data_IF_451656025010
#
_entry.id   IF_451656025010
#
_cell.length_a   1.000
_cell.length_b   1.000
_cell.length_c   1.000
_cell.angle_alpha   90.00
_cell.angle_beta   90.00
_cell.angle_gamma   90.00
#
_symmetry.space_group_name_H-M   'P 1'
#
loop_
_entity.id
_entity.type
_entity.pdbx_description
1 polymer ?
#
# COMPACT_ATOMS: atom_id res chain seq x y z
N UNK A 1 2.81 60.66 46.94
CA UNK A 1 2.28 59.66 45.67
C UNK A 1 3.58 58.64 45.43
N UNK A 2 3.54 57.23 46.10
CA UNK A 2 3.82 56.23 46.27
C UNK A 2 3.91 55.71 44.84
N UNK A 3 5.32 55.36 43.98
CA UNK A 3 5.29 55.17 42.57
C UNK A 3 5.38 53.37 43.08
N UNK A 4 4.68 52.27 43.00
CA UNK A 4 5.07 50.74 42.87
C UNK A 4 6.10 50.30 41.86
N UNK A 5 7.31 50.50 41.75
CA UNK A 5 8.71 49.71 40.97
C UNK A 5 8.07 48.07 40.96
N UNK A 6 7.49 48.18 39.83
CA UNK A 6 7.52 46.88 39.30
C UNK A 6 8.53 46.07 38.76
N UNK A 7 9.06 45.08 39.81
CA UNK A 7 10.34 44.20 39.65
C UNK A 7 10.29 44.07 38.53
N UNK A 8 11.44 44.17 37.60
CA UNK A 8 12.14 43.36 36.63
C UNK A 8 11.39 41.84 36.03
N UNK A 9 10.93 41.07 35.72
CA UNK A 9 10.57 39.88 35.30
C UNK A 9 11.99 39.20 34.92
N UNK A 10 12.53 38.30 35.93
CA UNK A 10 14.30 37.33 35.83
C UNK A 10 13.98 36.45 34.27
N UNK A 11 14.47 36.28 33.11
CA UNK A 11 14.64 34.90 33.34
C UNK A 11 15.65 33.68 34.24
N UNK A 12 14.82 32.63 34.63
CA UNK A 12 15.00 31.56 35.43
C UNK A 12 15.46 30.46 34.84
N UNK A 13 16.01 29.25 35.31
CA UNK A 13 15.89 28.17 35.19
C UNK A 13 14.60 27.25 34.65
N UNK A 14 13.61 27.91 35.54
CA UNK A 14 12.37 27.45 35.03
C UNK A 14 11.75 27.66 33.49
N UNK A 15 12.60 28.96 33.01
CA UNK A 15 11.99 29.30 31.99
C UNK A 15 13.03 28.72 30.79
N UNK A 16 14.53 28.30 31.21
CA UNK A 16 15.45 27.13 30.01
C UNK A 16 14.46 26.19 30.11
N UNK A 17 14.14 25.52 31.32
CA UNK A 17 13.55 24.18 31.36
C UNK A 17 12.55 24.12 30.38
N UNK A 18 11.21 25.01 30.71
CA UNK A 18 10.00 25.16 29.73
C UNK A 18 10.31 25.49 27.98
N UNK A 19 11.62 26.09 27.70
CA UNK A 19 11.88 26.17 25.97
C UNK A 19 12.56 24.99 25.86
N UNK A 20 13.47 24.34 26.49
CA UNK A 20 14.18 23.28 25.85
C UNK A 20 13.14 22.11 25.77
N UNK A 21 12.42 21.85 26.86
CA UNK A 21 11.20 21.18 27.09
C UNK A 21 9.93 21.40 25.35
N UNK A 22 9.54 22.38 25.32
CA UNK A 22 8.76 22.98 24.45
C UNK A 22 9.55 22.81 23.21
N UNK A 23 11.09 22.85 22.99
CA UNK A 23 11.64 23.06 21.59
C UNK A 23 11.88 21.20 21.50
N UNK A 24 11.95 20.37 22.19
CA UNK A 24 11.91 18.94 21.93
C UNK A 24 11.15 18.47 21.47
N UNK A 25 9.72 18.75 21.96
CA UNK A 25 8.53 18.97 22.06
C UNK A 25 7.83 18.76 20.54
N UNK A 26 8.60 20.06 20.16
CA UNK A 26 8.07 20.10 18.92
C UNK A 26 8.79 19.04 17.56
N UNK A 27 10.12 19.28 18.14
CA UNK A 27 10.67 18.74 17.01
C UNK A 27 10.54 17.04 17.03
N UNK A 28 10.02 16.36 18.21
CA UNK A 28 9.58 14.68 18.59
C UNK A 28 7.97 14.96 17.64
N UNK A 29 6.94 15.84 17.84
CA UNK A 29 5.92 15.60 17.30
C UNK A 29 6.24 15.83 15.65
N UNK A 30 6.91 16.53 14.89
CA UNK A 30 7.14 16.76 13.93
C UNK A 30 7.67 15.44 13.61
N UNK A 31 8.59 14.47 14.10
CA UNK A 31 9.41 13.55 13.81
C UNK A 31 8.14 12.26 13.57
N UNK A 32 7.93 12.21 14.79
CA UNK A 32 6.00 11.12 15.22
C UNK A 32 4.94 11.51 13.99
N UNK A 33 4.91 13.18 13.16
CA UNK A 33 4.03 13.34 11.87
C UNK A 33 4.53 12.82 10.78
N UNK A 34 5.70 12.39 10.22
CA UNK A 34 6.70 12.33 9.45
C UNK A 34 6.32 10.70 9.20
N UNK A 35 6.69 10.18 10.17
CA UNK A 35 6.97 8.58 10.53
C UNK A 35 5.48 8.16 10.37
N UNK A 36 4.50 8.94 10.79
CA UNK A 36 2.86 8.31 10.79
C UNK A 36 2.73 8.30 9.26
N UNK A 37 2.96 9.49 8.20
CA UNK A 37 2.46 9.95 7.03
C UNK A 37 3.28 9.16 6.23
N UNK A 38 4.93 8.84 6.81
CA UNK A 38 5.48 7.63 5.85
C UNK A 38 4.92 6.69 5.51
N UNK A 39 4.53 5.97 7.22
CA UNK A 39 3.72 4.77 7.21
C UNK A 39 2.64 4.44 5.88
N UNK A 40 1.62 5.55 6.28
CA UNK A 40 -0.01 5.47 5.64
C UNK A 40 0.64 6.11 3.76
N UNK A 41 1.16 6.90 3.46
CA UNK A 41 1.35 7.28 2.11
C UNK A 41 2.09 6.39 1.80
N UNK A 42 3.31 5.64 2.09
CA UNK A 42 3.79 4.51 1.22
C UNK A 42 2.96 3.41 0.64
N UNK A 43 3.49 3.29 -0.63
CA UNK A 43 2.49 2.68 -1.49
C UNK A 43 3.22 0.82 -1.55
N UNK A 44 4.16 0.71 -0.55
CA UNK A 44 4.08 -0.79 -1.07
C UNK A 44 5.22 -1.04 -1.48
N UNK A 45 6.44 -2.03 -1.39
CA UNK A 45 7.50 -2.66 -2.29
C UNK A 45 6.87 -2.54 -3.86
N UNK A 46 7.74 -1.93 -4.63
CA UNK A 46 7.75 -2.55 -6.30
C UNK A 46 7.77 -3.82 -6.46
N UNK A 47 8.57 -4.76 -5.54
CA UNK A 47 9.28 -6.21 -5.67
C UNK A 47 9.74 -6.26 -4.35
N UNK A 48 8.89 -7.26 -3.55
CA UNK A 48 9.03 -7.81 -2.44
C UNK A 48 10.86 -8.46 -2.64
N UNK A 49 10.68 -9.25 -3.79
CA UNK A 49 12.06 -10.22 -4.03
C UNK A 49 12.36 -10.26 -5.67
N UNK A 50 12.80 -9.31 -6.01
CA UNK A 50 12.40 -9.41 -7.39
C UNK A 50 13.87 -11.05 -7.94
N UNK A 51 14.46 -11.42 -6.75
CA UNK A 51 15.52 -12.19 -7.52
C UNK A 51 14.46 -13.64 -7.21
N UNK A 52 13.29 -14.04 -6.11
CA UNK A 52 12.61 -15.07 -6.33
C UNK A 52 11.53 -14.99 -7.35
N UNK A 53 11.48 -13.97 -7.58
CA UNK A 53 10.19 -13.80 -9.03
C UNK A 53 10.92 -14.58 -10.30
N UNK A 54 12.24 -13.80 -10.32
CA UNK A 54 13.23 -14.68 -11.61
C UNK A 54 13.09 -15.90 -11.74
N UNK A 55 13.42 -16.61 -10.47
CA UNK A 55 13.84 -18.01 -10.27
C UNK A 55 12.07 -18.66 -11.16
N UNK A 56 11.27 -18.04 -10.42
CA UNK A 56 9.80 -18.89 -10.69
C UNK A 56 9.26 -18.50 -12.51
N UNK A 57 10.26 -17.84 -12.43
CA UNK A 57 9.59 -17.46 -14.17
C UNK A 57 9.45 -18.25 -15.44
N UNK A 58 10.90 -19.40 -15.31
CA UNK A 58 11.15 -20.05 -16.06
C UNK A 58 9.88 -21.13 -16.13
N UNK A 59 9.87 -21.71 -14.66
CA UNK A 59 8.59 -23.01 -14.17
C UNK A 59 7.45 -22.28 -14.71
N UNK A 60 7.08 -21.10 -14.39
CA UNK A 60 5.44 -20.47 -14.31
C UNK A 60 5.65 -19.97 -16.20
N UNK A 61 6.34 -19.87 -16.87
CA UNK A 61 6.10 -20.07 -18.15
C UNK A 61 6.40 -21.28 -18.91
N UNK A 62 6.79 -22.27 -18.58
CA UNK A 62 6.22 -23.54 -18.87
C UNK A 62 5.30 -24.36 -18.44
N UNK A 63 4.63 -24.05 -17.27
CA UNK A 63 3.17 -24.29 -17.14
C UNK A 63 2.00 -23.48 -18.00
N UNK A 64 2.51 -22.20 -18.15
CA UNK A 64 1.77 -21.15 -19.05
C UNK A 64 1.70 -21.84 -20.36
N UNK A 65 2.50 -22.29 -21.44
CA UNK A 65 2.58 -22.80 -22.33
C UNK A 65 2.14 -23.86 -22.20
N UNK A 66 1.87 -25.03 -21.22
CA UNK A 66 1.30 -25.98 -21.27
C UNK A 66 -0.23 -25.88 -21.22
N UNK A 67 -1.10 -24.78 -20.54
CA UNK A 67 -2.04 -24.35 -20.68
C UNK A 67 -2.78 -23.76 -21.95
N UNK A 68 -1.34 -22.81 -22.42
CA UNK A 68 -1.86 -22.39 -23.96
C UNK A 68 -2.25 -23.65 -25.06
N UNK A 69 -1.57 -24.51 -24.77
CA UNK A 69 -1.34 -25.49 -25.74
C UNK A 69 -2.93 -26.36 -25.12
N UNK A 70 -3.92 -26.20 -24.40
CA UNK A 70 -4.89 -26.62 -24.11
C UNK A 70 -6.30 -25.96 -25.13
N UNK A 71 -5.46 -24.78 -25.64
CA UNK A 71 -6.76 -24.43 -26.33
C UNK A 71 -7.64 -23.51 -26.09
N UNK A 72 -7.88 -23.57 -24.31
CA UNK A 72 -8.72 -22.34 -23.50
C UNK A 72 -8.82 -21.20 -24.23
N UNK A 73 -10.13 -20.49 -24.62
CA UNK A 73 -10.22 -18.70 -24.88
C UNK A 73 -10.81 -18.44 -23.82
N UNK A 74 -10.30 -17.56 -23.35
CA UNK A 74 -10.91 -16.52 -22.08
C UNK A 74 -12.08 -15.59 -22.80
N UNK A 75 -13.24 -14.64 -22.16
CA UNK A 75 -13.57 -13.74 -22.29
C UNK A 75 -14.01 -13.01 -21.05
N UNK A 76 -13.85 -11.90 -20.82
CA UNK A 76 -13.86 -11.30 -19.99
C UNK A 76 -14.53 -9.99 -20.38
N UNK A 77 -15.50 -9.53 -19.68
CA UNK A 77 -16.88 -8.63 -19.96
C UNK A 77 -16.58 -7.93 -18.70
N UNK A 78 -17.10 -6.37 -18.81
CA UNK A 78 -17.28 -5.61 -18.05
C UNK A 78 -18.14 -4.54 -18.26
N UNK A 79 -19.57 -4.83 -17.75
CA UNK A 79 -20.53 -3.74 -17.58
C UNK A 79 -21.71 -3.77 -16.65
N UNK A 80 -21.79 -2.89 -16.37
CA UNK A 80 -23.18 -1.96 -15.18
C UNK A 80 -22.27 -2.58 -13.80
N UNK A 81 -21.54 -2.33 -13.34
CA UNK A 81 -20.79 -2.63 -12.61
C UNK A 81 -20.28 -4.31 -12.10
N UNK A 82 -20.61 -4.91 -13.31
CA UNK A 82 -20.30 -6.83 -13.13
C UNK A 82 -18.88 -6.87 -13.80
N UNK A 83 -18.39 -7.94 -13.14
CA UNK A 83 -17.47 -8.44 -13.55
C UNK A 83 -17.74 -10.31 -14.10
N UNK A 84 -17.43 -9.84 -15.01
CA UNK A 84 -17.79 -11.78 -15.90
C UNK A 84 -16.74 -12.41 -16.55
N UNK A 85 -16.42 -13.29 -16.32
CA UNK A 85 -15.38 -14.21 -16.99
C UNK A 85 -15.78 -15.11 -17.57
N UNK A 86 -15.77 -16.08 -18.53
CA UNK A 86 -15.97 -17.52 -19.23
C UNK A 86 -14.52 -17.13 -19.80
N UNK A 87 -14.77 -18.80 -19.53
CA UNK A 87 -13.38 -19.93 -20.45
C UNK A 87 -14.25 -20.62 -21.23
N UNK A 88 -14.11 -20.93 -22.20
CA UNK A 88 -14.64 -22.30 -23.53
C UNK A 88 -13.03 -23.01 -23.47
N UNK A 89 -13.20 -24.20 -23.58
CA UNK A 89 -12.49 -25.01 -24.49
C UNK A 89 -12.70 -24.82 -26.04
N UNK A 90 -10.77 -25.27 -26.62
CA UNK A 90 -10.95 -25.72 -28.37
C UNK A 90 -12.35 -25.48 -28.80
N UNK A 91 -13.24 -26.92 -28.37
CA UNK A 91 -14.43 -27.21 -28.67
C UNK A 91 -15.44 -26.02 -28.81
N UNK A 92 -15.33 -25.07 -27.99
CA UNK A 92 -16.40 -24.17 -27.55
C UNK A 92 -17.35 -24.76 -26.69
N UNK A 93 -16.99 -25.74 -25.19
CA UNK A 93 -17.70 -26.13 -24.39
C UNK A 93 -17.24 -25.45 -22.72
N UNK A 94 -18.20 -24.82 -22.08
CA UNK A 94 -17.56 -24.45 -20.61
C UNK A 94 -16.32 -25.01 -19.93
N UNK A 95 -15.48 -24.45 -19.44
CA UNK A 95 -14.29 -25.42 -18.93
C UNK A 95 -14.70 -25.70 -17.65
N UNK A 96 -15.24 -26.74 -17.05
CA UNK A 96 -15.68 -27.15 -15.27
C UNK A 96 -14.25 -26.62 -14.12
N UNK A 97 -14.52 -25.91 -13.51
CA UNK A 97 -13.60 -24.31 -12.53
C UNK A 97 -13.96 -25.18 -11.25
N UNK A 98 -12.97 -25.68 -10.72
CA UNK A 98 -13.14 -26.31 -8.96
C UNK A 98 -12.82 -24.43 -8.03
N UNK A 99 -12.81 -23.60 -8.58
CA UNK A 99 -12.58 -22.60 -8.13
C UNK A 99 -11.96 -21.79 -9.16
N UNK A 100 -12.07 -20.29 -8.14
CA UNK A 100 -11.93 -18.91 -8.84
C UNK A 100 -11.59 -18.06 -8.06
N UNK A 101 -10.41 -17.61 -8.37
CA UNK A 101 -9.77 -16.39 -7.23
C UNK A 101 -9.69 -15.14 -8.36
N UNK A 102 -10.33 -14.15 -8.22
CA UNK A 102 -10.04 -12.71 -9.34
C UNK A 102 -9.36 -11.57 -7.89
N UNK A 103 -8.44 -10.99 -7.90
CA UNK A 103 -7.49 -9.97 -8.16
C UNK A 103 -7.81 -8.83 -8.52
N UNK A 104 -8.46 -8.35 -7.44
CA UNK A 104 -8.89 -6.34 -8.96
C UNK A 104 -7.34 -5.79 -7.79
N UNK A 105 -6.75 -5.53 -9.16
CA UNK A 105 -5.17 -4.44 -8.56
C UNK A 105 -5.63 -2.77 -8.63
N UNK A 106 -5.21 -2.01 -7.63
CA UNK A 106 -5.40 -0.56 -8.04
C UNK A 106 -3.88 -0.28 -8.51
N UNK A 107 -3.85 0.72 -9.57
CA UNK A 107 -3.08 1.00 -10.59
C UNK A 107 -1.60 1.21 -9.86
N UNK A 108 -1.67 1.96 -8.62
CA UNK A 108 -0.81 2.44 -7.60
C UNK A 108 -0.66 2.56 -6.06
N UNK A 109 -1.72 1.68 -5.41
CA UNK A 109 -1.59 1.37 -4.25
C UNK A 109 -2.27 0.00 -3.94
N UNK A 110 -1.38 -1.17 -4.01
CA UNK A 110 -1.62 -2.43 -3.35
C UNK A 110 -2.50 -2.29 -1.83
N UNK A 111 -2.46 -1.61 -1.14
CA UNK A 111 -3.42 -1.70 0.18
C UNK A 111 -4.78 -1.47 -0.37
N UNK A 112 -4.93 -1.22 -1.41
CA UNK A 112 -6.62 -0.91 -2.15
C UNK A 112 -6.79 -2.19 -3.25
N UNK A 113 -5.97 -3.20 -3.47
CA UNK A 113 -5.89 -4.38 -4.09
C UNK A 113 -6.46 -5.22 -3.51
N UNK A 114 -8.03 -5.32 -3.76
CA UNK A 114 -9.28 -6.44 -3.57
C UNK A 114 -8.95 -7.58 -4.28
N UNK A 115 -9.75 -9.41 -3.31
CA UNK A 115 -9.48 -10.13 -3.86
C UNK A 115 -10.76 -10.56 -3.30
N UNK A 116 -11.50 -11.78 -4.21
CA UNK A 116 -13.25 -12.35 -4.50
C UNK A 116 -12.79 -13.39 -4.87
#
# INVERSE_FOLDING_TARGET
MTANAQKPREFTGRHMLVIVLAFFGVVIAVNLTMATLANTSWTGLVVENTYVASQQFNKQAQEGRAQAALGWTGKLTIAWGQVRYSIADAAGKPVPLRGVKMVFRHPAYEKEDESV
#
